data_IF_645551446751
#
_entry.id   IF_645551446751
#
_cell.length_a   1.000
_cell.length_b   1.000
_cell.length_c   1.000
_cell.angle_alpha   90.00
_cell.angle_beta   90.00
_cell.angle_gamma   90.00
#
_symmetry.space_group_name_H-M   'P 1'
#
loop_
_entity.id
_entity.type
_entity.pdbx_description
1 polymer ?
#
# COMPACT_ATOMS: atom_id res chain seq x y z
N UNK A 1 -5.63 -7.60 19.52
CA UNK A 1 -6.73 -8.06 18.01
C UNK A 1 -7.14 -6.38 18.12
N UNK A 2 -7.76 -5.83 18.58
CA UNK A 2 -8.52 -4.42 19.04
C UNK A 2 -7.58 -3.88 18.25
N UNK A 3 -6.23 -3.27 19.08
CA UNK A 3 -5.45 -2.84 18.42
C UNK A 3 -4.97 -2.76 17.10
N UNK A 4 -5.33 -4.37 16.58
CA UNK A 4 -4.47 -4.03 15.18
C UNK A 4 -5.42 -3.87 14.22
N UNK A 5 -6.87 -3.95 14.57
CA UNK A 5 -8.33 -3.54 13.48
C UNK A 5 -7.98 -1.94 13.42
N UNK A 6 -8.33 -1.50 15.65
CA UNK A 6 -8.40 0.25 14.86
C UNK A 6 -6.87 0.86 13.89
N UNK A 7 -5.48 0.27 14.01
CA UNK A 7 -4.39 0.68 13.32
C UNK A 7 -4.90 0.64 11.76
N UNK A 8 -5.57 -0.46 11.17
CA UNK A 8 -5.88 -0.50 9.88
C UNK A 8 -6.77 0.40 9.50
N UNK A 9 -8.42 0.45 10.67
CA UNK A 9 -8.84 1.68 10.34
C UNK A 9 -8.57 2.96 10.16
N UNK A 10 -7.66 3.04 10.70
CA UNK A 10 -6.80 4.37 10.91
C UNK A 10 -5.78 5.14 10.14
N UNK A 11 -5.07 3.59 9.62
CA UNK A 11 -4.51 3.86 8.01
C UNK A 11 -5.61 3.67 6.81
N UNK A 12 -6.47 3.43 6.58
CA UNK A 12 -7.18 3.64 5.42
C UNK A 12 -7.66 4.65 5.64
N UNK A 13 -8.44 5.61 6.77
CA UNK A 13 -8.77 7.15 7.06
C UNK A 13 -7.20 7.92 6.34
N UNK A 14 -6.02 7.47 7.19
CA UNK A 14 -5.00 8.85 6.76
C UNK A 14 -4.99 8.27 4.96
N UNK A 15 -4.28 7.14 4.53
CA UNK A 15 -4.43 7.01 3.05
C UNK A 15 -5.84 7.18 2.49
N UNK A 16 -6.88 7.70 2.49
CA UNK A 16 -8.28 8.29 2.16
C UNK A 16 -7.99 9.55 1.81
N UNK A 17 -7.92 10.63 3.15
CA UNK A 17 -7.41 11.68 3.61
C UNK A 17 -6.04 12.27 2.46
N UNK A 18 -5.18 11.66 2.77
CA UNK A 18 -4.21 12.22 2.15
C UNK A 18 -4.01 12.05 0.15
N UNK A 19 -4.66 11.07 -0.10
CA UNK A 19 -5.29 10.89 -1.21
C UNK A 19 -6.23 11.65 -1.78
N UNK A 20 -7.05 12.32 -1.39
CA UNK A 20 -7.86 13.36 -1.73
C UNK A 20 -7.17 14.60 -1.75
N UNK A 21 -6.40 15.18 -0.54
CA UNK A 21 -5.64 16.48 -0.13
C UNK A 21 -4.70 16.52 -0.65
N UNK A 22 -3.36 15.97 -1.32
CA UNK A 22 -2.27 16.00 -1.38
C UNK A 22 -1.45 15.35 -2.44
N UNK A 23 -2.61 14.07 -3.05
CA UNK A 23 -2.25 13.56 -4.13
C UNK A 23 -3.42 13.63 -5.35
N UNK A 24 -4.34 15.00 -5.31
CA UNK A 24 -5.32 14.63 -5.92
C UNK A 24 -4.90 15.53 -7.13
N UNK A 25 -4.09 16.74 -7.21
CA UNK A 25 -3.33 17.29 -7.95
C UNK A 25 -1.96 17.01 -8.43
N UNK A 26 -1.43 15.62 -8.26
CA UNK A 26 -0.05 14.92 -8.21
C UNK A 26 0.95 14.93 -9.90
N UNK A 27 -0.47 14.84 -10.78
CA UNK A 27 -0.19 14.98 -12.25
C UNK A 27 -0.06 15.95 -12.62
N UNK A 28 -1.39 16.93 -12.23
CA UNK A 28 -1.75 18.14 -12.87
C UNK A 28 -0.61 19.27 -12.42
N UNK A 29 -0.44 19.07 -11.37
CA UNK A 29 0.78 20.34 -10.52
C UNK A 29 2.29 19.59 -10.69
N UNK A 30 2.22 18.81 -11.62
CA UNK A 30 3.78 18.16 -11.99
C UNK A 30 4.33 18.74 -13.31
N UNK A 31 5.64 20.11 -13.30
CA UNK A 31 5.41 20.85 -14.07
C UNK A 31 6.63 21.10 -14.15
N UNK A 32 7.02 20.70 -15.79
CA UNK A 32 8.19 20.96 -16.61
C UNK A 32 8.94 22.24 -16.88
N UNK A 33 9.86 22.82 -16.89
CA UNK A 33 10.53 24.02 -17.98
C UNK A 33 10.53 23.67 -19.16
N UNK A 34 9.83 23.15 -20.54
CA UNK A 34 9.75 23.08 -21.56
C UNK A 34 8.00 23.57 -22.00
N UNK A 35 8.18 23.82 -23.54
CA UNK A 35 7.37 24.02 -23.66
C UNK A 35 6.82 22.37 -24.75
N UNK A 36 7.52 21.65 -25.05
CA UNK A 36 7.44 20.59 -25.84
C UNK A 36 6.37 19.34 -25.25
N UNK A 37 5.20 19.38 -25.99
CA UNK A 37 4.32 18.28 -25.66
C UNK A 37 4.07 16.52 -25.53
N UNK A 38 3.96 16.56 -24.33
CA UNK A 38 4.01 14.77 -24.01
C UNK A 38 5.19 14.86 -22.88
N UNK A 39 6.48 16.19 -22.74
CA UNK A 39 7.54 15.60 -21.89
C UNK A 39 7.08 15.50 -20.34
N UNK A 40 5.99 16.64 -19.98
CA UNK A 40 5.34 16.71 -18.65
C UNK A 40 4.88 15.05 -18.57
N UNK A 41 3.97 14.64 -18.76
CA UNK A 41 3.53 13.23 -18.67
C UNK A 41 4.52 11.80 -19.01
N UNK A 42 5.83 12.19 -20.04
CA UNK A 42 6.78 11.11 -19.34
C UNK A 42 7.75 10.96 -18.56
N UNK A 43 8.24 12.43 -18.14
CA UNK A 43 8.78 12.67 -17.03
C UNK A 43 8.22 12.51 -15.28
N UNK A 44 6.93 12.72 -15.60
CA UNK A 44 5.78 12.05 -14.23
C UNK A 44 5.97 10.73 -14.22
N UNK A 45 5.37 10.33 -15.33
CA UNK A 45 5.93 8.68 -15.43
C UNK A 45 6.94 8.00 -15.03
N UNK A 46 8.59 8.86 -15.43
CA UNK A 46 9.78 8.37 -15.46
C UNK A 46 9.91 8.37 -13.78
N UNK A 47 9.90 9.64 -13.00
CA UNK A 47 9.65 10.01 -11.83
C UNK A 47 9.63 8.82 -11.00
N UNK A 48 7.70 9.23 -11.26
CA UNK A 48 6.73 8.14 -10.42
C UNK A 48 6.28 7.45 -10.99
N UNK A 49 6.65 6.15 -11.56
CA UNK A 49 6.66 5.00 -12.09
C UNK A 49 4.96 4.42 -11.25
N UNK A 50 4.97 4.34 -10.08
CA UNK A 50 3.67 4.00 -9.08
C UNK A 50 3.67 4.98 -8.05
N UNK A 51 2.95 6.10 -8.00
CA UNK A 51 2.44 7.31 -7.20
C UNK A 51 2.42 6.29 -5.71
N UNK A 52 2.95 6.99 -4.90
CA UNK A 52 2.93 6.50 -3.69
C UNK A 52 1.34 6.42 -2.84
N UNK A 53 0.39 7.11 -3.22
CA UNK A 53 -1.08 6.96 -2.92
C UNK A 53 -1.45 5.61 -3.80
N UNK A 54 -1.47 5.01 -4.80
CA UNK A 54 -1.72 4.00 -5.27
C UNK A 54 -0.15 2.81 -4.71
N UNK A 55 0.68 3.11 -4.53
CA UNK A 55 1.64 1.84 -3.41
C UNK A 55 0.99 1.43 -2.01
N UNK A 56 0.56 2.68 -1.35
CA UNK A 56 -0.33 2.46 -0.18
C UNK A 56 -1.52 1.77 -0.22
N UNK A 57 -2.46 1.87 -1.06
CA UNK A 57 -3.64 1.19 -1.55
C UNK A 57 -3.30 -0.16 -1.90
N UNK A 58 -2.30 -0.57 -2.23
CA UNK A 58 -2.23 -2.09 -2.53
C UNK A 58 -1.22 -2.47 -1.71
N UNK A 59 -0.71 -2.05 -0.65
CA UNK A 59 -0.37 -2.40 0.85
C UNK A 59 -1.01 -2.65 1.21
N UNK A 60 -2.18 -2.45 1.42
CA UNK A 60 -3.55 -2.12 2.78
C UNK A 60 -3.85 -3.56 1.76
N UNK A 61 -4.41 -3.74 0.81
CA UNK A 61 -4.72 -4.67 0.29
C UNK A 61 -4.54 -5.95 0.33
N UNK A 62 -3.22 -5.98 0.38
CA UNK A 62 -2.04 -7.10 0.30
C UNK A 62 -2.52 -7.89 2.08
N UNK A 63 -2.25 -6.36 2.62
CA UNK A 63 -1.94 -7.30 4.42
C UNK A 63 -3.40 -7.38 4.89
N UNK A 64 -4.37 -6.90 4.39
CA UNK A 64 -5.60 -7.33 4.72
C UNK A 64 -6.47 -8.76 4.27
N UNK A 65 -5.93 -8.98 3.29
CA UNK A 65 -6.20 -10.33 2.52
C UNK A 65 -6.05 -11.41 3.84
N UNK A 66 -4.61 -12.04 4.31
CA UNK A 66 -4.63 -13.03 4.81
C UNK A 66 -5.62 -12.92 5.71
N UNK A 67 -5.70 -11.59 6.78
CA UNK A 67 -6.57 -11.54 8.02
C UNK A 67 -8.30 -11.88 7.47
N UNK A 68 -8.59 -11.39 6.06
CA UNK A 68 -10.22 -11.95 5.73
C UNK A 68 -10.24 -13.52 5.34
N UNK A 69 -9.32 -13.76 4.78
CA UNK A 69 -9.04 -15.53 4.74
C UNK A 69 -9.40 -15.99 5.84
N UNK A 70 -8.55 -15.79 7.06
CA UNK A 70 -8.45 -16.50 7.79
C UNK A 70 -9.67 -15.98 8.91
N UNK A 71 -10.76 -14.83 8.91
CA UNK A 71 -11.79 -14.82 9.49
C UNK A 71 -12.70 -15.66 9.09
N UNK A 72 -12.54 -15.87 7.47
CA UNK A 72 -13.73 -16.47 6.36
C UNK A 72 -13.64 -18.07 6.95
N UNK A 73 -12.53 -18.71 6.86
CA UNK A 73 -12.13 -19.84 6.94
C UNK A 73 -12.69 -20.52 8.28
N UNK A 74 -12.26 -19.36 9.60
CA UNK A 74 -12.78 -20.16 11.04
C UNK A 74 -14.17 -19.44 11.11
N UNK A 75 -15.08 -18.72 10.51
CA UNK A 75 -16.65 -18.63 10.71
C UNK A 75 -16.93 -20.09 9.49
N UNK A 76 -16.81 -20.52 7.95
CA UNK A 76 -17.25 -21.70 7.36
C UNK A 76 -16.62 -22.83 8.57
N UNK A 77 -15.48 -23.00 9.22
CA UNK A 77 -15.51 -23.91 9.78
C UNK A 77 -16.39 -23.98 10.76
N UNK A 78 -16.36 -23.03 12.03
CA UNK A 78 -17.51 -22.91 13.11
C UNK A 78 -18.26 -23.36 12.49
N UNK A 79 -19.24 -22.85 11.28
CA UNK A 79 -20.70 -23.19 10.91
C UNK A 79 -21.03 -24.62 10.86
N UNK A 80 -19.96 -25.15 9.92
CA UNK A 80 -19.71 -26.55 9.65
C UNK A 80 -19.47 -27.87 10.67
N UNK A 81 -19.35 -26.77 12.14
CA UNK A 81 -19.33 -28.02 13.21
C UNK A 81 -20.28 -27.84 13.76
N UNK A 82 -21.11 -27.00 14.09
CA UNK A 82 -22.20 -26.97 14.60
C UNK A 82 -23.24 -27.83 14.16
N UNK A 83 -23.19 -28.71 13.06
CA UNK A 83 -23.36 -29.55 12.74
C UNK A 83 -22.86 -31.17 13.03
N UNK A 84 -21.87 -31.05 13.46
CA UNK A 84 -20.89 -32.20 13.87
C UNK A 84 -20.09 -32.10 15.39
N UNK A 85 -21.37 -32.89 16.84
CA UNK A 85 -20.90 -32.56 18.21
C UNK A 85 -19.64 -34.10 18.63
N UNK A 86 -18.58 -33.78 18.59
CA UNK A 86 -18.02 -34.77 19.09
C UNK A 86 -16.71 -34.09 20.06
N UNK A 87 -16.14 -34.41 21.28
CA UNK A 87 -15.43 -33.72 21.89
C UNK A 87 -13.72 -33.86 21.48
N UNK A 88 -13.29 -35.33 21.16
CA UNK A 88 -12.09 -35.18 20.25
C UNK A 88 -11.90 -34.34 19.65
N UNK A 89 -12.48 -33.57 18.26
CA UNK A 89 -12.99 -32.92 17.08
C UNK A 89 -12.68 -31.48 17.93
N UNK A 90 -12.69 -30.81 19.51
CA UNK A 90 -12.48 -29.82 20.03
C UNK A 90 -11.09 -29.42 20.13
N UNK A 91 -10.31 -30.64 20.83
CA UNK A 91 -8.89 -30.37 20.80
C UNK A 91 -7.80 -30.21 19.27
N UNK A 92 -8.18 -30.91 18.82
CA UNK A 92 -7.30 -30.85 17.27
C UNK A 92 -7.74 -29.71 16.30
N UNK A 93 -9.06 -29.48 16.95
CA UNK A 93 -9.21 -28.14 15.71
C UNK A 93 -8.66 -26.92 16.59
N UNK A 94 -8.64 -26.51 18.08
CA UNK A 94 -7.80 -25.48 18.90
C UNK A 94 -6.28 -25.57 18.30
N UNK A 95 -5.82 -26.81 18.06
CA UNK A 95 -4.79 -26.56 17.49
C UNK A 95 -4.50 -25.80 15.83
N UNK A 96 -5.54 -26.89 15.07
CA UNK A 96 -5.42 -26.42 13.68
C UNK A 96 -5.78 -24.68 13.13
N UNK A 97 -6.56 -24.11 14.66
CA UNK A 97 -7.12 -22.64 14.40
C UNK A 97 -5.79 -21.98 14.87
N UNK A 98 -5.33 -22.12 15.79
CA UNK A 98 -3.74 -21.74 16.23
C UNK A 98 -2.97 -22.05 15.38
N UNK A 99 -2.70 -22.95 14.39
CA UNK A 99 -1.52 -23.15 13.34
C UNK A 99 -2.14 -21.85 12.39
N UNK A 100 -2.89 -22.06 11.77
CA UNK A 100 -3.26 -21.12 10.33
C UNK A 100 -2.85 -19.48 11.09
N UNK A 101 -3.74 -19.41 12.22
CA UNK A 101 -3.27 -17.86 12.99
C UNK A 101 -2.47 -17.19 13.44
N UNK A 102 -1.10 -18.56 13.51
CA UNK A 102 0.32 -18.16 13.27
C UNK A 102 0.84 -17.58 11.98
N UNK A 103 0.29 -18.49 11.15
CA UNK A 103 1.10 -17.91 9.59
C UNK A 103 0.27 -17.30 8.91
N UNK A 104 -1.71 -16.72 9.46
CA UNK A 104 -1.60 -15.47 8.55
C UNK A 104 -0.99 -14.16 9.35
N UNK A 105 -0.58 -14.41 10.43
CA UNK A 105 0.30 -13.18 11.07
C UNK A 105 1.60 -13.29 10.76
N UNK A 106 2.05 -14.25 10.49
CA UNK A 106 3.80 -13.92 10.38
C UNK A 106 3.53 -13.90 8.58
N UNK A 107 2.77 -13.97 7.74
CA UNK A 107 2.33 -13.64 6.23
C UNK A 107 2.12 -12.43 6.29
N UNK A 108 1.16 -12.12 7.10
CA UNK A 108 1.07 -10.02 7.58
C UNK A 108 2.24 -9.20 7.60
N UNK A 109 3.19 -9.76 8.58
CA UNK A 109 4.01 -9.18 9.13
C UNK A 109 5.11 -8.69 8.15
N UNK A 110 5.25 -10.24 7.14
CA UNK A 110 6.22 -10.34 6.28
C UNK A 110 6.17 -9.47 4.85
N UNK A 111 4.68 -9.02 4.83
CA UNK A 111 4.45 -8.45 3.66
C UNK A 111 4.41 -7.16 4.16
N UNK A 112 4.28 -6.32 5.83
CA UNK A 112 4.05 -5.10 6.33
C UNK A 112 5.64 -4.99 5.86
N UNK A 113 6.97 -5.39 6.30
CA UNK A 113 8.11 -5.26 6.14
C UNK A 113 8.63 -5.56 4.53
N UNK A 114 7.78 -6.17 3.70
CA UNK A 114 8.59 -6.19 2.25
C UNK A 114 7.87 -4.97 1.66
N UNK A 115 6.63 -4.54 1.94
CA UNK A 115 6.38 -2.93 1.81
C UNK A 115 7.18 -1.79 1.74
N UNK A 116 7.45 -1.40 3.13
CA UNK A 116 8.38 -0.51 3.69
C UNK A 116 9.73 -1.12 3.39
N UNK A 117 10.40 -2.21 3.11
CA UNK A 117 11.96 -2.08 2.18
C UNK A 117 11.14 -1.58 0.99
N UNK A 118 10.59 -1.90 0.39
CA UNK A 118 10.13 -1.63 -1.44
C UNK A 118 9.86 0.02 -1.14
N UNK A 119 9.35 1.02 -0.46
CA UNK A 119 8.66 1.71 -0.09
C UNK A 119 10.31 2.95 -0.19
N UNK A 120 11.18 2.42 0.86
CA UNK A 120 12.65 2.75 1.12
C UNK A 120 13.27 2.22 -0.36
N UNK A 121 13.67 1.70 -0.89
CA UNK A 121 14.64 1.30 -2.44
C UNK A 121 13.48 2.11 -3.36
N UNK A 122 12.28 2.38 -3.79
CA UNK A 122 11.88 3.02 -4.67
C UNK A 122 11.25 4.73 -4.74
N UNK A 123 11.52 4.92 -2.96
CA UNK A 123 11.14 6.49 -3.14
C UNK A 123 12.07 7.18 -2.28
N UNK A 124 12.51 6.09 -1.40
CA UNK A 124 12.87 6.61 0.04
C UNK A 124 12.38 7.12 0.96
N UNK A 125 12.79 8.41 1.70
CA UNK A 125 12.32 8.58 2.86
C UNK A 125 11.62 10.04 2.74
N UNK A 126 12.20 10.91 1.40
CA UNK A 126 12.02 12.63 0.89
C UNK A 126 11.13 12.09 -0.58
N UNK A 127 10.37 12.90 -0.53
CA UNK A 127 10.78 13.61 -2.14
C UNK A 127 10.97 14.89 -2.25
N UNK A 128 11.99 14.71 -3.26
CA UNK A 128 12.51 15.67 -4.10
C UNK A 128 11.63 16.57 -4.46
N UNK A 129 11.89 17.97 -4.16
CA UNK A 129 11.09 19.54 -4.97
C UNK A 129 11.15 19.55 -6.57
N UNK A 130 12.06 19.08 -7.07
CA UNK A 130 12.66 18.91 -8.17
C UNK A 130 13.13 17.65 -8.94
N UNK A 131 13.15 17.21 -10.20
CA UNK A 131 13.48 16.10 -10.86
C UNK A 131 14.23 16.51 -12.13
N UNK A 132 15.09 16.15 -12.54
CA UNK A 132 16.36 15.94 -13.72
C UNK A 132 15.42 14.81 -14.94
N UNK A 133 15.21 15.22 -15.91
CA UNK A 133 13.96 14.66 -16.24
C UNK A 133 14.56 14.59 -18.56
N UNK A 134 15.30 13.42 -19.31
CA UNK A 134 15.87 13.66 -20.44
C UNK A 134 15.05 12.31 -21.29
N UNK A 135 14.12 11.64 -20.83
CA UNK A 135 12.94 11.16 -21.35
C UNK A 135 12.39 11.56 -22.68
N UNK A 136 12.55 11.02 -23.55
CA UNK A 136 11.51 11.13 -25.00
C UNK A 136 9.88 11.39 -24.42
N UNK A 137 9.45 12.46 -24.61
CA UNK A 137 9.69 13.06 -26.04
C UNK A 137 10.43 14.69 -26.22
N UNK A 138 11.16 14.38 -24.20
CA UNK A 138 12.20 15.93 -23.89
C UNK A 138 13.41 16.14 -24.88
N UNK A 139 13.70 17.20 -25.86
CA UNK A 139 14.52 17.23 -26.48
C UNK A 139 15.58 17.52 -25.98
N UNK A 140 15.94 18.28 -24.72
CA UNK A 140 17.08 18.01 -23.75
C UNK A 140 16.58 17.71 -22.31
N UNK A 141 17.98 17.60 -21.47
CA UNK A 141 17.28 17.73 -19.88
C UNK A 141 16.56 19.24 -19.92
N UNK A 142 15.37 18.98 -18.70
CA UNK A 142 14.47 19.32 -18.41
C UNK A 142 14.41 19.41 -16.79
N UNK A 143 13.77 20.57 -16.21
CA UNK A 143 14.08 20.72 -14.82
C UNK A 143 12.26 20.28 -14.68
N UNK A 144 11.68 19.02 -13.48
CA UNK A 144 10.41 19.13 -13.82
C UNK A 144 10.48 19.34 -12.00
N UNK A 145 9.28 20.37 -11.80
CA UNK A 145 8.60 20.74 -10.14
C UNK A 145 7.75 19.71 -9.54
N UNK A 146 7.82 19.43 -8.29
CA UNK A 146 6.82 18.04 -7.95
C UNK A 146 5.90 19.11 -7.01
N UNK A 147 4.57 18.76 -7.24
CA UNK A 147 3.40 19.07 -6.16
C UNK A 147 3.62 18.78 -4.62
N UNK A 148 3.28 19.71 -3.80
CA UNK A 148 3.65 19.74 -1.97
C UNK A 148 4.79 18.89 -1.68
N UNK A 149 5.84 18.90 -2.34
CA UNK A 149 7.18 18.09 -1.80
C UNK A 149 7.23 17.68 -0.55
N UNK A 150 6.99 18.94 0.81
CA UNK A 150 7.09 18.69 1.97
C UNK A 150 5.92 18.07 2.88
N UNK A 151 4.42 18.09 2.00
CA UNK A 151 3.66 17.59 2.86
C UNK A 151 3.69 16.39 2.30
N UNK A 152 3.87 15.81 1.38
CA UNK A 152 4.26 14.18 0.93
C UNK A 152 4.97 13.42 1.70
N UNK A 153 6.25 14.32 1.99
CA UNK A 153 7.39 13.71 2.95
C UNK A 153 6.97 13.38 4.56
N UNK A 154 5.64 14.38 4.78
CA UNK A 154 5.62 14.16 6.17
C UNK A 154 4.37 12.89 6.01
#
# INVERSE_FOLDING_TARGET
>A
RILLTVVVIFRILIVAIVGETVYDDEQTMFVCNTLQPGCNQACYDQAFPISHIRYWVFQIIMVCTPSLCFITYSVHQSAKQRERRTTKSKMRRQEGISRFYIIQVVFRNALEIGFLVGQYFLYGFNVPSMYECDRYPCIKEVECYVSRPTEKTV
#
